data_IF_017845627225
#
_entry.id   IF_017845627225
#
_cell.length_a   1.000
_cell.length_b   1.000
_cell.length_c   1.000
_cell.angle_alpha   90.00
_cell.angle_beta   90.00
_cell.angle_gamma   90.00
#
_symmetry.space_group_name_H-M   'P 1'
#
loop_
_entity.id
_entity.type
_entity.pdbx_description
1 polymer ?
#
# COMPACT_ATOMS: atom_id res chain seq x y z
N UNK A 1 32.98 -31.40 5.23
CA UNK A 1 32.19 -31.78 3.62
C UNK A 1 30.32 -32.50 4.17
N UNK A 2 30.56 -33.72 4.99
CA UNK A 2 29.25 -33.92 5.38
C UNK A 2 29.01 -33.09 6.56
N UNK A 3 29.47 -32.99 7.08
CA UNK A 3 28.88 -31.29 8.49
C UNK A 3 28.52 -30.08 7.86
N UNK A 4 29.09 -29.69 6.73
CA UNK A 4 29.28 -28.07 6.40
C UNK A 4 27.76 -28.50 5.31
N UNK A 5 26.87 -29.71 4.70
CA UNK A 5 26.02 -30.18 3.82
C UNK A 5 24.72 -30.29 5.15
N UNK A 6 24.70 -30.56 6.59
CA UNK A 6 23.80 -30.49 7.22
C UNK A 6 23.91 -29.33 7.62
N UNK A 7 24.69 -28.11 7.84
CA UNK A 7 24.68 -26.98 8.58
C UNK A 7 23.97 -26.17 7.27
N UNK A 8 23.94 -25.96 6.24
CA UNK A 8 23.76 -25.60 4.87
C UNK A 8 21.88 -25.95 5.31
N UNK A 9 21.90 -27.28 5.27
CA UNK A 9 20.11 -27.90 5.06
C UNK A 9 19.64 -27.16 6.08
N UNK A 10 20.32 -26.96 6.97
CA UNK A 10 19.56 -26.47 8.64
C UNK A 10 19.31 -24.90 8.55
N UNK A 11 20.43 -24.41 7.87
CA UNK A 11 19.41 -22.73 7.46
C UNK A 11 18.28 -22.80 6.21
N UNK A 12 18.77 -23.81 5.52
CA UNK A 12 17.70 -23.19 4.51
C UNK A 12 16.22 -23.57 5.21
N UNK A 13 16.27 -24.88 5.53
CA UNK A 13 15.00 -25.00 6.11
C UNK A 13 14.34 -24.54 7.79
N UNK A 14 15.52 -23.75 8.08
CA UNK A 14 14.93 -22.26 9.34
C UNK A 14 14.32 -20.97 8.05
N UNK A 15 14.94 -20.74 6.89
CA UNK A 15 14.55 -19.46 6.38
C UNK A 15 13.65 -20.06 5.50
N UNK A 16 13.35 -20.73 4.88
CA UNK A 16 11.94 -21.41 4.66
C UNK A 16 10.62 -21.72 5.18
N UNK A 17 10.73 -22.74 6.39
CA UNK A 17 10.43 -22.49 7.31
C UNK A 17 9.82 -21.50 7.80
N UNK A 18 10.25 -20.00 8.28
CA UNK A 18 9.77 -19.41 8.98
C UNK A 18 8.84 -18.55 7.68
N UNK A 19 9.60 -18.46 6.55
CA UNK A 19 8.92 -17.93 4.91
C UNK A 19 7.29 -18.55 5.33
N UNK A 20 7.38 -19.68 5.10
CA UNK A 20 5.76 -20.29 5.06
C UNK A 20 4.98 -20.16 6.29
N UNK A 21 5.35 -20.35 7.48
CA UNK A 21 4.40 -19.83 8.97
C UNK A 21 4.17 -18.33 8.47
N UNK A 22 5.20 -17.25 8.24
CA UNK A 22 4.65 -15.77 8.08
C UNK A 22 3.62 -15.73 6.57
N UNK A 23 3.90 -16.55 5.79
CA UNK A 23 2.95 -16.25 4.57
C UNK A 23 1.22 -17.06 5.06
N UNK A 24 1.63 -18.20 5.86
CA UNK A 24 0.47 -18.82 5.93
C UNK A 24 -0.45 -18.24 7.05
N UNK A 25 0.08 -17.69 7.78
CA UNK A 25 -0.50 -16.42 9.29
C UNK A 25 -0.99 -15.57 8.24
N UNK A 26 0.06 -14.74 7.69
CA UNK A 26 -0.73 -13.51 6.80
C UNK A 26 -2.42 -13.98 5.90
N UNK A 27 -2.29 -14.84 5.09
CA UNK A 27 -3.16 -15.33 4.52
C UNK A 27 -4.38 -15.64 5.41
N UNK A 28 -4.17 -16.38 6.66
CA UNK A 28 -5.01 -17.02 7.76
C UNK A 28 -5.81 -15.16 8.35
N UNK A 29 -4.79 -14.32 8.30
CA UNK A 29 -5.13 -12.50 8.92
C UNK A 29 -5.94 -12.28 7.70
N UNK A 30 -5.36 -12.19 6.60
CA UNK A 30 -6.21 -11.58 5.65
C UNK A 30 -7.86 -12.30 5.00
N UNK A 31 -7.78 -13.67 5.28
CA UNK A 31 -9.33 -14.28 5.15
C UNK A 31 -10.43 -13.91 6.44
N UNK A 32 -9.77 -13.28 7.43
CA UNK A 32 -10.74 -13.44 8.34
C UNK A 32 -11.03 -12.10 8.61
N UNK A 33 -10.68 -11.11 7.95
CA UNK A 33 -10.62 -9.32 8.10
C UNK A 33 -11.37 -8.88 6.41
N UNK A 34 -11.62 -9.82 6.12
CA UNK A 34 -12.38 -9.88 4.22
C UNK A 34 -13.84 -9.02 4.44
N UNK A 35 -13.50 -7.54 4.41
CA UNK A 35 -15.21 -6.85 4.11
C UNK A 35 -15.07 -6.56 2.86
N UNK A 36 -14.14 -6.18 1.73
CA UNK A 36 -14.30 -6.33 0.79
C UNK A 36 -13.34 -6.87 -0.22
N UNK A 37 -13.51 -6.78 -1.07
CA UNK A 37 -12.35 -7.69 -2.47
C UNK A 37 -11.84 -6.38 -3.69
N UNK A 38 -11.12 -5.50 -3.21
CA UNK A 38 -10.49 -5.11 -3.92
C UNK A 38 -9.40 -6.16 -5.43
N UNK A 39 -9.25 -5.27 -6.86
CA UNK A 39 -8.26 -6.23 -7.42
C UNK A 39 -6.47 -6.29 -7.11
N UNK A 40 -6.50 -4.96 -6.75
CA UNK A 40 -5.20 -5.32 -5.80
C UNK A 40 -4.80 -6.25 -4.60
N UNK A 41 -6.05 -6.25 -3.81
CA UNK A 41 -5.99 -7.46 -2.91
C UNK A 41 -5.78 -8.54 -3.37
N UNK A 42 -6.74 -9.14 -4.31
CA UNK A 42 -6.73 -10.29 -5.50
C UNK A 42 -5.17 -10.56 -5.60
N UNK A 43 -4.10 -9.58 -6.24
CA UNK A 43 -2.80 -9.74 -6.38
C UNK A 43 -2.14 -10.12 -5.98
N UNK A 44 -2.34 -9.56 -4.52
CA UNK A 44 -1.58 -9.51 -3.02
C UNK A 44 -1.65 -10.66 -2.38
N UNK A 45 -3.08 -11.32 -2.31
CA UNK A 45 -2.99 -13.06 -2.06
C UNK A 45 -2.20 -13.86 -2.90
N UNK A 46 -2.02 -13.79 -4.32
CA UNK A 46 -1.48 -14.59 -4.93
C UNK A 46 0.15 -14.37 -4.87
N UNK A 47 0.46 -13.27 -4.88
CA UNK A 47 2.18 -13.09 -4.50
C UNK A 47 2.29 -14.08 -2.84
N UNK A 48 1.38 -13.40 -1.78
CA UNK A 48 1.67 -14.61 -0.70
C UNK A 48 1.35 -16.40 -0.92
N UNK A 49 0.47 -16.40 -1.60
CA UNK A 49 0.23 -17.90 -2.26
C UNK A 49 1.15 -18.56 -2.85
N UNK A 50 1.72 -17.47 -3.75
CA UNK A 50 3.24 -18.18 -4.62
C UNK A 50 4.50 -18.28 -3.89
N UNK A 51 4.38 -16.95 -2.98
CA UNK A 51 5.51 -16.95 -1.64
C UNK A 51 5.66 -18.03 -0.75
N UNK A 52 4.10 -18.37 -0.64
CA UNK A 52 4.44 -19.66 0.24
C UNK A 52 4.73 -21.25 -0.07
N UNK A 53 4.17 -21.15 -1.57
CA UNK A 53 4.42 -22.18 -2.37
C UNK A 53 5.78 -22.50 -2.79
N UNK A 54 6.38 -21.27 -3.00
CA UNK A 54 7.54 -21.25 -3.77
C UNK A 54 8.63 -21.24 -2.63
N UNK A 55 8.47 -21.35 -1.64
CA UNK A 55 9.38 -21.80 -0.35
C UNK A 55 9.16 -23.11 0.28
N UNK A 56 7.91 -23.93 0.08
CA UNK A 56 8.12 -25.18 -0.27
C UNK A 56 8.46 -25.71 -1.35
N UNK A 57 8.36 -25.49 -2.14
CA UNK A 57 9.15 -26.38 -3.73
C UNK A 57 10.69 -26.29 -3.30
N UNK A 58 11.32 -24.94 -2.52
CA UNK A 58 12.50 -24.55 -2.64
C UNK A 58 13.28 -25.76 -1.98
N UNK A 59 12.39 -25.83 -0.21
CA UNK A 59 12.79 -26.90 0.57
C UNK A 59 12.84 -28.31 -0.09
N UNK A 60 12.26 -28.56 -1.05
CA UNK A 60 12.10 -30.02 -1.93
C UNK A 60 13.02 -30.18 -2.42
N UNK A 61 13.48 -29.06 -3.59
CA UNK A 61 14.53 -28.85 -3.94
C UNK A 61 16.08 -29.32 -3.44
N UNK A 62 16.04 -28.77 -2.94
CA UNK A 62 17.25 -29.65 -1.11
C UNK A 62 16.81 -30.67 -0.75
N UNK A 63 16.24 -30.81 -0.69
CA UNK A 63 15.47 -32.84 -0.37
C UNK A 63 15.71 -33.48 -1.62
N UNK A 64 15.45 -33.31 -2.83
CA UNK A 64 15.60 -34.73 -3.85
C UNK A 64 16.92 -34.34 -4.17
N UNK A 65 18.15 -33.00 -4.52
CA UNK A 65 18.93 -33.14 -4.54
C UNK A 65 20.26 -34.37 -4.31
N UNK A 66 20.91 -35.01 -5.35
CA UNK A 66 21.68 -36.48 -4.95
C UNK A 66 20.84 -37.21 -4.48
N UNK A 67 19.23 -37.20 -4.83
CA UNK A 67 18.50 -38.53 -4.18
C UNK A 67 18.32 -39.62 -5.30
N UNK A 68 18.77 -41.16 -5.47
CA UNK A 68 18.77 -41.86 -6.16
C UNK A 68 17.47 -42.84 -6.38
N UNK A 69 16.33 -42.30 -6.36
CA UNK A 69 15.12 -42.84 -6.28
C UNK A 69 14.47 -42.84 -8.06
N UNK A 70 13.69 -43.24 -8.09
CA UNK A 70 12.76 -43.19 -9.56
C UNK A 70 12.52 -42.19 -9.91
N UNK A 71 12.34 -41.58 -10.94
CA UNK A 71 11.98 -40.30 -11.14
C UNK A 71 12.68 -39.17 -10.35
N UNK A 72 13.78 -39.03 -8.98
CA UNK A 72 14.76 -38.19 -8.73
C UNK A 72 14.61 -36.91 -9.80
N UNK A 73 15.48 -37.20 -10.90
CA UNK A 73 15.60 -36.46 -11.84
C UNK A 73 15.03 -35.16 -12.34
N UNK A 74 13.89 -36.31 -12.88
CA UNK A 74 12.89 -35.59 -13.47
C UNK A 74 12.21 -34.03 -12.22
N UNK A 75 11.85 -34.92 -10.95
CA UNK A 75 11.56 -34.16 -9.84
C UNK A 75 12.23 -32.60 -9.80
N UNK A 76 13.71 -33.14 -9.60
CA UNK A 76 14.79 -32.16 -9.43
C UNK A 76 15.01 -30.92 -10.71
N UNK A 77 14.84 -31.58 -11.52
CA UNK A 77 14.26 -30.78 -12.60
C UNK A 77 12.95 -29.99 -12.77
N UNK A 78 11.92 -30.30 -12.24
CA UNK A 78 10.77 -29.50 -12.18
C UNK A 78 10.39 -28.92 -10.83
N UNK A 79 10.97 -29.06 -9.95
CA UNK A 79 11.56 -27.82 -8.56
C UNK A 79 12.19 -26.79 -8.82
N UNK A 80 13.15 -26.91 -9.35
CA UNK A 80 14.23 -25.75 -9.35
C UNK A 80 13.16 -25.35 -10.75
N UNK A 81 12.91 -25.76 -12.03
CA UNK A 81 12.40 -24.32 -12.98
C UNK A 81 11.01 -24.02 -12.38
N UNK A 82 10.14 -24.58 -11.60
CA UNK A 82 9.61 -23.92 -10.69
C UNK A 82 9.69 -22.48 -9.81
N UNK A 83 11.26 -22.93 -8.76
CA UNK A 83 11.59 -22.15 -8.18
C UNK A 83 12.49 -20.80 -9.03
N UNK A 84 12.72 -21.00 -10.15
CA UNK A 84 13.43 -19.68 -11.28
C UNK A 84 12.02 -18.94 -11.82
N UNK A 85 10.77 -19.46 -12.27
CA UNK A 85 9.70 -19.29 -13.01
C UNK A 85 8.92 -18.01 -11.38
N UNK A 86 9.16 -19.41 -9.87
CA UNK A 86 8.04 -17.94 -9.02
C UNK A 86 8.59 -16.78 -8.95
N UNK A 87 10.03 -17.08 -8.75
CA UNK A 87 11.18 -15.80 -8.43
C UNK A 87 10.37 -14.69 -9.28
N UNK A 88 10.70 -14.94 -10.67
CA UNK A 88 10.03 -13.91 -11.93
C UNK A 88 8.79 -13.52 -11.95
N UNK A 89 7.93 -14.07 -11.76
CA UNK A 89 6.46 -14.24 -11.19
C UNK A 89 5.58 -13.63 -10.00
N UNK A 90 6.78 -13.39 -9.11
CA UNK A 90 6.49 -12.53 -7.81
C UNK A 90 7.02 -10.95 -8.43
N UNK A 91 7.93 -10.80 -8.97
CA UNK A 91 8.64 -9.45 -9.76
C UNK A 91 7.36 -8.78 -10.55
N UNK A 92 6.88 -9.91 -11.39
CA UNK A 92 5.49 -9.26 -12.39
C UNK A 92 4.45 -9.23 -11.61
N UNK A 93 4.03 -9.96 -10.08
CA UNK A 93 2.61 -9.83 -9.75
C UNK A 93 3.09 -8.23 -9.11
N UNK A 94 4.19 -8.18 -8.42
CA UNK A 94 4.31 -6.82 -8.06
C UNK A 94 3.94 -5.86 -8.84
N UNK A 95 4.85 -5.51 -10.02
CA UNK A 95 4.39 -4.42 -10.42
C UNK A 95 2.84 -4.31 -11.15
N UNK A 96 2.53 -5.14 -11.22
CA UNK A 96 0.78 -5.73 -11.17
C UNK A 96 0.24 -4.88 -10.45
N UNK A 97 0.14 -5.20 -8.68
CA UNK A 97 0.11 -4.84 -7.67
C UNK A 97 0.13 -3.29 -7.77
N UNK A 98 1.59 -2.67 -7.91
CA UNK A 98 2.14 -1.32 -7.98
C UNK A 98 0.82 -0.30 -8.48
N UNK A 99 1.06 -0.74 -10.48
CA UNK A 99 0.04 -0.08 -11.20
C UNK A 99 -1.31 0.23 -10.56
N UNK A 100 -2.19 -1.17 -10.37
CA UNK A 100 -3.48 -0.66 -9.85
C UNK A 100 -3.92 -0.17 -8.93
N UNK A 101 -2.69 -0.11 -7.96
CA UNK A 101 -2.36 0.13 -6.82
C UNK A 101 -2.76 1.91 -6.30
N UNK A 102 -1.80 2.05 -7.64
CA UNK A 102 -1.70 3.98 -7.82
C UNK A 102 -2.50 4.19 -8.51
N UNK A 103 -3.03 3.81 -9.70
CA UNK A 103 -3.75 4.27 -10.31
C UNK A 103 -5.45 4.10 -10.65
N UNK A 104 -5.39 3.24 -9.56
CA UNK A 104 -7.01 2.39 -9.33
C UNK A 104 -7.46 2.38 -10.97
N UNK A 105 -6.99 2.25 -12.20
CA UNK A 105 -7.29 2.56 -13.43
C UNK A 105 -7.68 1.04 -14.04
N UNK A 106 -8.51 0.27 -14.50
CA UNK A 106 -8.36 -1.07 -14.84
C UNK A 106 -7.97 -1.02 -16.54
N UNK A 107 -7.98 0.20 -16.98
CA UNK A 107 -7.84 0.15 -18.47
C UNK A 107 -6.67 -0.04 -18.87
N UNK A 108 -5.78 1.38 -18.47
CA UNK A 108 -4.51 1.35 -17.96
C UNK A 108 -3.56 -0.02 -17.64
N UNK A 109 -4.25 -0.50 -16.62
CA UNK A 109 -3.92 -1.98 -15.88
C UNK A 109 -3.51 -2.78 -17.55
N UNK A 110 -4.74 -3.14 -18.16
CA UNK A 110 -4.75 -4.03 -19.35
C UNK A 110 -4.17 -3.63 -20.42
N UNK A 111 -3.78 -2.59 -20.50
CA UNK A 111 -2.78 -2.30 -21.70
C UNK A 111 -1.33 -2.51 -21.13
N UNK A 112 -0.52 -1.85 -20.11
CA UNK A 112 0.48 -2.26 -19.71
C UNK A 112 0.75 -3.80 -19.62
N UNK A 113 -0.10 -4.59 -18.88
CA UNK A 113 0.10 -6.54 -19.11
C UNK A 113 1.06 -6.72 -20.02
N UNK A 114 0.72 -6.57 -21.40
CA UNK A 114 1.39 -6.52 -22.48
C UNK A 114 2.92 -6.56 -22.66
N UNK A 115 3.14 -5.61 -21.94
CA UNK A 115 4.58 -5.32 -21.88
C UNK A 115 5.18 -5.70 -20.40
N UNK A 116 4.96 -5.58 -19.78
CA UNK A 116 5.32 -5.90 -18.23
C UNK A 116 5.20 -7.59 -17.85
N UNK A 117 4.61 -8.39 -19.12
CA UNK A 117 4.82 -10.06 -19.62
C UNK A 117 6.00 -10.01 -19.92
N UNK A 118 6.70 -9.54 -20.84
CA UNK A 118 8.08 -9.38 -21.65
C UNK A 118 8.62 -10.45 -21.00
N UNK A 119 9.15 -10.05 -19.85
CA UNK A 119 10.43 -10.38 -19.17
C UNK A 119 10.00 -12.14 -18.71
N UNK A 120 8.97 -11.62 -18.58
CA UNK A 120 7.94 -13.30 -17.54
C UNK A 120 8.19 -14.48 -18.52
N UNK A 121 7.65 -13.59 -20.49
CA UNK A 121 7.43 -14.97 -21.22
C UNK A 121 9.16 -15.01 -21.98
N UNK A 122 9.91 -14.10 -21.50
CA UNK A 122 11.39 -14.38 -21.75
C UNK A 122 11.82 -14.97 -20.45
N UNK A 123 11.65 -15.10 -19.71
CA UNK A 123 11.81 -16.51 -18.54
C UNK A 123 11.61 -17.92 -18.98
N UNK A 124 10.25 -17.67 -19.38
CA UNK A 124 9.66 -18.84 -19.49
C UNK A 124 10.14 -19.81 -20.69
N UNK A 125 11.21 -18.95 -21.71
CA UNK A 125 11.34 -19.32 -22.78
C UNK A 125 12.43 -19.95 -22.39
N UNK A 126 13.62 -19.38 -22.01
CA UNK A 126 14.38 -19.84 -21.56
C UNK A 126 14.67 -21.22 -20.81
N UNK A 127 13.58 -21.04 -19.65
CA UNK A 127 13.42 -22.32 -19.10
C UNK A 127 12.81 -23.39 -20.09
N UNK A 128 12.12 -23.45 -21.10
CA UNK A 128 11.94 -24.70 -21.69
C UNK A 128 12.87 -24.80 -22.90
N UNK A 129 13.68 -24.10 -23.00
CA UNK A 129 14.94 -24.27 -23.61
C UNK A 129 15.77 -25.19 -23.21
N UNK A 130 15.99 -24.66 -21.79
CA UNK A 130 16.61 -25.85 -20.67
C UNK A 130 16.28 -27.05 -20.03
N UNK A 131 14.80 -26.91 -20.37
CA UNK A 131 14.23 -28.73 -20.12
C UNK A 131 14.99 -29.37 -21.45
N UNK A 132 15.12 -28.70 -22.78
CA UNK A 132 15.23 -29.36 -23.73
C UNK A 132 16.50 -30.24 -24.03
N UNK A 133 17.04 -29.86 -22.50
CA UNK A 133 18.76 -30.54 -22.78
C UNK A 133 19.89 -29.77 -22.65
N UNK A 134 19.45 -28.35 -23.20
CA UNK A 134 20.76 -27.46 -23.28
C UNK A 134 21.27 -26.98 -22.17
N UNK A 135 20.41 -26.62 -21.01
CA UNK A 135 21.20 -26.67 -19.53
C UNK A 135 22.10 -25.11 -19.29
N UNK A 136 21.60 -24.71 -20.20
CA UNK A 136 22.22 -22.88 -20.29
C UNK A 136 21.60 -22.88 -18.72
N UNK A 137 20.64 -22.73 -18.07
CA UNK A 137 20.34 -22.10 -16.79
C UNK A 137 20.87 -22.72 -15.56
N UNK A 138 20.52 -24.16 -15.74
CA UNK A 138 21.03 -24.94 -14.79
C UNK A 138 21.26 -26.39 -15.56
N UNK A 139 21.42 -27.23 -14.72
CA UNK A 139 22.39 -28.77 -14.92
C UNK A 139 21.85 -29.67 -14.20
N UNK A 140 21.15 -30.92 -13.95
CA UNK A 140 21.31 -31.52 -13.43
C UNK A 140 21.92 -32.94 -13.96
N UNK A 141 22.93 -33.38 -13.16
CA UNK A 141 24.01 -34.26 -13.43
C UNK A 141 23.27 -35.83 -13.57
N UNK A 142 24.14 -36.73 -13.74
CA UNK A 142 23.99 -37.94 -13.58
C UNK A 142 23.24 -38.92 -12.60
N UNK A 143 24.11 -38.07 -12.03
CA UNK A 143 23.89 -38.26 -9.99
C UNK A 143 22.71 -37.54 -9.45
N UNK A 144 22.29 -36.59 -9.97
CA UNK A 144 21.19 -35.95 -9.57
C UNK A 144 21.66 -35.13 -8.66
N UNK A 145 22.69 -34.46 -9.20
CA UNK A 145 23.13 -33.51 -8.70
C UNK A 145 23.01 -31.78 -9.41
N UNK A 146 22.35 -31.02 -8.80
CA UNK A 146 22.65 -29.36 -9.42
C UNK A 146 23.56 -28.83 -9.52
N UNK A 147 23.69 -27.77 -10.39
CA UNK A 147 24.56 -27.28 -11.20
C UNK A 147 24.26 -25.61 -11.12
N UNK A 148 24.28 -24.59 -11.26
CA UNK A 148 23.73 -23.29 -11.54
C UNK A 148 24.73 -23.13 -12.58
N UNK A 149 23.90 -23.25 -13.87
CA UNK A 149 24.63 -22.62 -15.09
C UNK A 149 24.54 -20.84 -14.87
N UNK A 150 25.37 -20.32 -16.14
CA UNK A 150 26.25 -18.73 -16.54
C UNK A 150 24.56 -18.12 -16.46
N UNK A 151 23.33 -18.87 -17.35
CA UNK A 151 22.47 -17.93 -17.78
C UNK A 151 21.63 -17.84 -16.95
N UNK A 152 21.71 -18.81 -15.18
CA UNK A 152 20.78 -17.91 -13.97
C UNK A 152 20.68 -16.65 -13.82
N UNK A 153 21.55 -15.79 -14.14
CA UNK A 153 21.69 -14.34 -13.68
C UNK A 153 20.36 -13.78 -14.72
N UNK A 154 19.52 -14.28 -15.59
CA UNK A 154 18.61 -13.61 -16.49
C UNK A 154 17.58 -13.80 -15.81
N UNK A 155 17.34 -14.72 -14.75
CA UNK A 155 16.34 -14.74 -13.48
C UNK A 155 16.31 -12.99 -12.48
N UNK A 156 17.25 -13.02 -12.46
CA UNK A 156 17.88 -11.93 -11.45
C UNK A 156 17.59 -10.93 -12.13
N UNK A 157 18.35 -10.33 -13.02
CA UNK A 157 17.81 -9.46 -14.44
C UNK A 157 16.68 -8.93 -14.66
N UNK A 158 15.49 -10.07 -14.92
CA UNK A 158 14.49 -9.82 -14.95
C UNK A 158 13.29 -9.48 -13.51
N UNK A 159 13.99 -10.07 -12.27
CA UNK A 159 13.43 -9.24 -10.96
C UNK A 159 14.10 -7.95 -11.05
N UNK A 160 15.10 -7.65 -11.22
CA UNK A 160 15.62 -5.82 -11.14
C UNK A 160 15.01 -4.89 -11.89
N UNK A 161 14.69 -5.48 -13.03
CA UNK A 161 13.69 -5.10 -14.02
C UNK A 161 12.46 -4.43 -13.59
N UNK A 162 11.37 -5.08 -13.05
CA UNK A 162 10.63 -4.86 -12.08
C UNK A 162 10.87 -4.30 -11.23
N UNK A 163 11.57 -4.75 -10.20
CA UNK A 163 11.89 -3.68 -9.09
C UNK A 163 11.89 -1.70 -9.94
N UNK A 164 12.41 -2.10 -10.90
CA UNK A 164 12.88 -0.87 -11.46
C UNK A 164 12.15 -0.06 -12.02
N UNK A 165 11.23 -0.75 -12.89
CA UNK A 165 9.85 -0.62 -13.48
C UNK A 165 8.92 0.21 -12.18
N UNK A 166 8.63 -0.40 -11.10
CA UNK A 166 7.98 -0.09 -10.43
C UNK A 166 8.42 1.06 -9.70
N UNK A 167 9.87 1.37 -9.18
CA UNK A 167 9.99 2.63 -9.14
C UNK A 167 10.10 3.71 -9.83
N UNK A 168 10.03 3.29 -11.04
CA UNK A 168 9.70 4.49 -12.09
C UNK A 168 8.16 4.48 -11.86
N UNK A 169 7.22 3.76 -11.74
CA UNK A 169 5.40 4.23 -11.31
C UNK A 169 5.60 4.73 -10.27
N UNK A 170 6.08 4.74 -9.27
CA UNK A 170 6.19 5.61 -8.19
C UNK A 170 6.30 7.02 -8.64
N UNK A 171 7.44 7.26 -9.18
CA UNK A 171 8.21 8.68 -9.54
C UNK A 171 7.49 9.34 -10.51
N UNK A 172 6.92 8.70 -11.81
CA UNK A 172 6.16 9.45 -12.68
C UNK A 172 4.65 9.35 -12.25
N UNK A 173 4.07 8.71 -11.37
CA UNK A 173 2.47 9.20 -10.57
C UNK A 173 2.56 10.18 -10.14
N UNK A 174 3.67 10.83 -8.91
CA UNK A 174 4.36 12.30 -8.43
C UNK A 174 4.02 12.88 -9.30
N UNK A 175 4.53 13.35 -10.47
CA UNK A 175 4.80 14.00 -11.21
C UNK A 175 3.05 14.21 -12.08
N UNK A 176 2.56 13.12 -12.14
CA UNK A 176 0.88 13.28 -12.21
C UNK A 176 -0.04 13.80 -11.30
N UNK A 177 0.51 14.65 -9.97
CA UNK A 177 0.02 14.68 -9.12
C UNK A 177 -0.71 13.77 -8.38
N UNK A 178 -0.47 12.26 -8.27
CA UNK A 178 -0.86 11.89 -7.55
C UNK A 178 -0.55 11.50 -5.70
N UNK A 179 -1.42 12.11 -5.17
CA UNK A 179 -0.57 12.15 -3.80
C UNK A 179 -0.18 10.60 -3.22
N UNK A 180 0.92 10.41 -3.06
CA UNK A 180 1.77 9.02 -2.44
C UNK A 180 2.14 8.95 -1.57
N UNK A 181 1.89 9.66 -0.62
CA UNK A 181 2.76 9.63 1.02
C UNK A 181 3.03 8.74 1.72
N UNK A 182 2.08 7.65 1.27
CA UNK A 182 2.46 6.16 1.67
C UNK A 182 2.64 5.04 1.11
N UNK A 183 2.76 5.17 -0.21
CA UNK A 183 2.96 3.83 -1.09
C UNK A 183 4.01 3.26 -0.83
N UNK A 184 4.38 1.75 0.27
CA UNK A 184 5.64 1.15 0.53
C UNK A 184 6.15 0.92 -0.15
N UNK A 185 6.94 1.04 -1.27
CA UNK A 185 7.43 0.88 -2.21
C UNK A 185 8.87 -0.15 -1.60
N UNK A 186 9.56 1.41 -0.74
CA UNK A 186 11.09 0.98 -0.24
C UNK A 186 10.53 -0.29 0.81
N UNK A 187 9.66 -0.39 1.31
CA UNK A 187 9.63 -1.91 2.37
C UNK A 187 9.42 -3.16 1.26
N UNK A 188 9.28 -2.99 0.03
CA UNK A 188 9.07 -4.30 -0.45
C UNK A 188 10.76 -4.49 -1.32
N UNK A 189 10.85 -3.56 -2.33
CA UNK A 189 11.98 -3.76 -2.25
C UNK A 189 13.50 -3.72 -1.53
N UNK A 190 13.35 -3.34 -0.52
CA UNK A 190 14.74 -3.50 0.42
C UNK A 190 15.08 -4.98 0.74
N UNK A 191 14.38 -5.39 1.59
CA UNK A 191 14.54 -7.28 1.67
C UNK A 191 14.62 -7.71 0.77
N UNK A 192 14.09 -7.11 0.10
CA UNK A 192 13.84 -8.19 -1.85
C UNK A 192 15.55 -8.15 -2.03
N UNK A 193 16.17 -6.71 -2.33
CA UNK A 193 17.35 -6.39 -2.94
C UNK A 193 18.89 -6.98 -1.63
N UNK A 194 18.29 -7.08 -0.16
CA UNK A 194 19.29 -7.75 0.61
C UNK A 194 18.99 -8.75 0.38
N UNK A 195 17.81 -9.85 0.71
CA UNK A 195 18.29 -10.78 0.04
C UNK A 195 18.83 -11.87 -1.03
N UNK A 196 18.67 -10.90 -2.29
CA UNK A 196 19.45 -11.65 -3.55
C UNK A 196 20.94 -11.22 -3.44
N UNK A 197 21.31 -10.10 -2.68
CA UNK A 197 22.71 -9.81 -2.44
C UNK A 197 23.10 -10.94 -1.89
N UNK A 198 22.59 -11.36 -0.97
CA UNK A 198 22.91 -12.10 0.35
C UNK A 198 23.23 -13.57 -0.81
N UNK A 199 22.51 -13.83 -1.19
CA UNK A 199 22.14 -15.23 -1.98
C UNK A 199 23.36 -15.30 -3.39
N UNK A 200 23.72 -13.91 -3.53
CA UNK A 200 24.65 -14.01 -4.90
C UNK A 200 26.21 -13.84 -3.65
N UNK A 201 25.85 -13.37 -2.85
CA UNK A 201 27.61 -13.69 -1.63
C UNK A 201 27.72 -14.79 -1.57
N UNK A 202 26.35 -15.42 -0.89
CA UNK A 202 27.09 -16.78 0.13
C UNK A 202 26.32 -17.90 -0.61
N UNK A 203 26.87 -18.86 -1.49
CA UNK A 203 26.79 -19.90 -2.05
C UNK A 203 26.32 -21.03 -1.28
N UNK A 204 24.95 -21.22 -1.77
CA UNK A 204 24.38 -22.57 -0.23
C UNK A 204 23.51 -21.63 0.06
N UNK A 205 22.95 -20.51 0.52
CA UNK A 205 22.33 -20.00 1.31
C UNK A 205 20.94 -19.69 0.56
N UNK A 206 19.63 -19.90 0.93
CA UNK A 206 18.19 -19.34 0.13
C UNK A 206 18.04 -18.46 1.09
N UNK A 207 18.45 -16.87 0.53
CA UNK A 207 17.24 -15.82 1.15
C UNK A 207 16.24 -15.10 0.56
N UNK A 208 16.11 -15.70 -1.00
CA UNK A 208 14.81 -15.17 -1.85
C UNK A 208 13.54 -15.01 -0.87
N UNK A 209 13.34 -16.88 -0.58
CA UNK A 209 11.84 -16.42 -0.47
C UNK A 209 11.44 -15.63 1.01
N UNK A 210 12.42 -15.97 2.21
CA UNK A 210 12.20 -15.29 3.33
C UNK A 210 12.16 -13.81 2.97
N UNK A 211 12.96 -13.39 1.84
CA UNK A 211 13.05 -11.81 1.92
C UNK A 211 11.90 -10.99 1.69
N UNK A 212 11.07 -11.82 0.09
CA UNK A 212 9.76 -11.76 -0.10
C UNK A 212 9.11 -11.70 0.66
N UNK A 213 8.90 -13.04 1.79
CA UNK A 213 8.09 -13.20 3.15
C UNK A 213 7.89 -11.68 4.05
N UNK A 214 9.29 -11.48 3.93
CA UNK A 214 9.23 -10.00 5.22
C UNK A 214 9.01 -8.56 3.84
N UNK A 215 8.80 -8.74 2.57
CA UNK A 215 8.53 -7.42 2.19
C UNK A 215 7.06 -7.49 2.08
N UNK A 216 6.61 -8.76 1.59
CA UNK A 216 4.99 -8.83 1.78
C UNK A 216 4.59 -8.37 3.18
N UNK A 217 4.88 -9.20 4.17
CA UNK A 217 4.32 -8.70 5.66
C UNK A 217 4.12 -7.35 5.70
N UNK A 218 6.01 -6.04 5.75
CA UNK A 218 6.07 -4.74 5.67
C UNK A 218 4.46 -4.47 5.31
N UNK A 219 4.94 -4.75 3.66
CA UNK A 219 3.45 -4.14 2.55
C UNK A 219 2.20 -4.12 3.55
N UNK A 220 1.83 -5.22 3.93
CA UNK A 220 0.60 -5.25 4.41
C UNK A 220 0.85 -4.40 5.63
N UNK A 221 1.82 -4.74 6.72
CA UNK A 221 1.39 -4.18 8.11
C UNK A 221 1.38 -2.45 7.42
N UNK A 222 1.66 -1.87 6.53
CA UNK A 222 1.94 -0.33 6.20
C UNK A 222 0.46 -0.07 5.54
N UNK A 223 -0.35 -1.35 4.61
CA UNK A 223 -1.60 -0.47 4.25
C UNK A 223 -2.67 -1.00 5.42
N UNK A 224 -2.32 -1.54 6.44
CA UNK A 224 -3.02 -1.77 7.50
C UNK A 224 -2.82 -0.29 8.16
N UNK A 225 -1.84 0.43 8.37
CA UNK A 225 -1.61 1.53 9.10
C UNK A 225 -2.10 2.47 8.04
N UNK A 226 -2.73 2.87 7.10
CA UNK A 226 -2.94 3.41 5.87
C UNK A 226 -4.42 2.82 6.81
N UNK A 227 -5.24 2.22 6.13
CA UNK A 227 -7.16 2.08 6.73
C UNK A 227 -6.96 2.67 8.54
N UNK A 228 -6.31 1.97 9.20
CA UNK A 228 -6.61 2.78 10.37
C UNK A 228 -6.19 4.24 10.33
N UNK A 229 -5.69 5.12 9.25
CA UNK A 229 -5.23 6.62 9.34
C UNK A 229 -6.42 6.88 8.92
N UNK A 230 -7.71 6.37 7.59
CA UNK A 230 -8.62 7.00 7.37
C UNK A 230 -9.90 7.08 7.89
N UNK A 231 -11.07 7.47 7.49
CA UNK A 231 -12.47 7.35 8.06
C UNK A 231 -13.51 6.83 7.16
N UNK A 232 -13.86 5.48 7.64
CA UNK A 232 -14.72 4.68 7.15
C UNK A 232 -15.76 5.25 6.11
N UNK A 233 -16.34 6.00 6.80
CA UNK A 233 -17.70 6.86 6.85
C UNK A 233 -17.49 8.39 5.30
N UNK A 234 -16.86 9.34 6.14
CA UNK A 234 -16.46 10.24 5.34
C UNK A 234 -15.48 9.84 4.04
N UNK A 235 -14.62 8.82 3.93
CA UNK A 235 -13.64 8.44 2.85
C UNK A 235 -12.32 9.65 3.21
N UNK A 236 -12.44 10.56 4.43
CA UNK A 236 -11.34 11.57 4.63
C UNK A 236 -10.37 10.60 5.82
N UNK A 237 -9.28 11.14 6.09
CA UNK A 237 -8.25 10.83 7.31
C UNK A 237 -9.25 11.10 8.70
N UNK A 238 -8.81 10.20 9.31
CA UNK A 238 -8.94 10.36 10.90
C UNK A 238 -8.32 11.37 11.48
N UNK A 239 -8.79 10.98 12.87
CA UNK A 239 -7.92 12.19 13.54
C UNK A 239 -6.43 11.45 14.13
N UNK A 240 -6.46 10.34 14.18
CA UNK A 240 -5.52 9.58 14.46
C UNK A 240 -4.04 9.97 12.67
N UNK A 241 -4.69 10.52 11.96
CA UNK A 241 -3.63 11.02 10.65
C UNK A 241 -3.09 12.60 11.33
N UNK A 242 -4.65 13.46 12.08
CA UNK A 242 -3.94 14.51 12.06
C UNK A 242 -2.88 14.45 13.28
N UNK A 243 -3.28 13.81 14.05
CA UNK A 243 -2.34 13.26 14.94
C UNK A 243 -0.56 13.01 14.92
N UNK A 244 -0.33 12.67 14.04
CA UNK A 244 1.22 11.91 13.65
C UNK A 244 1.14 12.92 12.67
N UNK A 245 0.70 13.77 11.88
CA UNK A 245 1.45 14.76 10.81
C UNK A 245 1.65 15.69 12.05
N UNK A 246 0.73 16.14 13.50
CA UNK A 246 1.03 17.41 14.20
C UNK A 246 2.47 16.88 14.96
N UNK A 247 3.04 15.68 14.99
CA UNK A 247 3.73 15.30 15.74
C UNK A 247 5.08 15.06 14.86
N UNK A 248 5.20 15.57 13.94
CA UNK A 248 6.15 15.28 12.92
C UNK A 248 6.71 17.24 12.41
N UNK A 249 7.14 18.01 13.92
CA UNK A 249 7.24 19.09 13.96
C UNK A 249 8.80 19.53 13.08
N UNK A 250 10.10 18.62 12.65
CA UNK A 250 10.68 18.77 11.95
C UNK A 250 10.09 18.78 10.37
N UNK A 251 9.45 18.21 9.74
CA UNK A 251 8.96 18.47 8.74
C UNK A 251 7.46 19.64 8.71
N UNK A 252 6.89 19.91 9.83
CA UNK A 252 6.42 20.93 9.85
C UNK A 252 6.50 22.48 9.56
N UNK A 253 8.06 22.58 9.83
CA UNK A 253 8.86 23.47 10.79
C UNK A 253 9.14 24.01 9.10
N UNK A 254 9.34 23.51 8.02
CA UNK A 254 9.68 23.66 7.07
C UNK A 254 8.37 24.55 6.17
N UNK A 255 7.34 24.16 6.15
CA UNK A 255 6.55 24.87 5.66
C UNK A 255 5.07 25.90 6.54
N UNK A 256 4.46 26.82 6.03
CA UNK A 256 3.50 27.40 6.80
C UNK A 256 2.36 26.38 6.60
N UNK A 257 1.56 26.44 7.54
CA UNK A 257 0.09 25.50 7.89
C UNK A 257 -0.46 26.20 8.25
N UNK A 258 -1.36 26.11 7.91
CA UNK A 258 -2.87 26.50 8.73
C UNK A 258 -3.67 25.62 8.34
N UNK A 259 -4.46 25.40 9.67
CA UNK A 259 -5.34 24.89 9.75
C UNK A 259 -7.35 25.16 9.81
N UNK A 260 -7.96 24.43 9.49
CA UNK A 260 -9.68 25.17 9.39
C UNK A 260 -10.30 23.90 10.03
N UNK A 261 -10.77 24.20 11.97
CA UNK A 261 -11.66 23.29 11.52
C UNK A 261 -13.39 23.82 12.04
N UNK A 262 -13.94 22.45 11.45
CA UNK A 262 -15.67 22.49 11.22
C UNK A 262 -16.56 21.84 11.85
N UNK A 263 -17.56 22.70 12.16
CA UNK A 263 -18.44 21.34 13.01
C UNK A 263 -19.96 21.34 11.80
N UNK A 264 -20.86 20.75 12.03
CA UNK A 264 -22.09 20.74 11.34
C UNK A 264 -23.17 21.32 12.15
N UNK A 265 -23.35 22.13 11.70
CA UNK A 265 -24.46 22.78 12.52
C UNK A 265 -25.61 22.12 12.58
N UNK A 266 -26.56 21.82 13.69
CA UNK A 266 -27.60 21.79 13.89
C UNK A 266 -27.68 19.94 13.23
N UNK A 267 -26.15 18.99 13.58
CA UNK A 267 -26.00 17.85 13.24
C UNK A 267 -27.04 17.36 13.46
N UNK A 268 -27.57 16.91 15.33
CA UNK A 268 -28.14 16.35 15.92
C UNK A 268 -29.78 16.26 15.42
N UNK A 269 -30.01 17.26 14.76
CA UNK A 269 -31.60 17.56 14.17
C UNK A 269 -31.71 16.87 13.11
N UNK A 270 -30.60 16.70 12.21
CA UNK A 270 -30.78 15.59 11.34
C UNK A 270 -30.95 14.26 11.56
N UNK A 271 -30.42 13.82 12.52
CA UNK A 271 -30.56 12.33 13.06
C UNK A 271 -32.00 12.63 14.12
N UNK A 272 -32.22 13.17 14.51
CA UNK A 272 -33.61 13.33 14.87
C UNK A 272 -34.56 12.77 14.12
N UNK A 273 -34.63 13.95 13.17
CA UNK A 273 -35.67 14.05 12.20
C UNK A 273 -35.49 13.03 11.11
N UNK A 274 -34.46 12.39 10.76
CA UNK A 274 -34.08 11.70 9.50
C UNK A 274 -33.45 10.58 9.88
N UNK A 275 -33.09 10.07 10.74
CA UNK A 275 -33.24 8.73 11.11
C UNK A 275 -31.02 9.08 11.08
N UNK A 276 -30.05 8.21 11.79
CA UNK A 276 -29.17 8.05 11.68
C UNK A 276 -28.12 7.81 10.25
N UNK A 277 -29.19 6.83 9.47
CA UNK A 277 -29.00 7.16 8.17
C UNK A 277 -28.67 7.89 7.32
N UNK A 278 -29.67 9.18 7.72
CA UNK A 278 -29.07 10.34 6.58
C UNK A 278 -28.53 11.27 7.61
N UNK A 279 -27.93 11.10 8.66
CA UNK A 279 -26.98 11.59 9.70
C UNK A 279 -25.56 11.12 9.15
N UNK A 280 -25.39 9.79 8.72
CA UNK A 280 -24.35 9.06 8.05
C UNK A 280 -24.58 9.30 6.18
N UNK A 281 -25.34 10.18 5.72
CA UNK A 281 -25.18 10.17 4.63
C UNK A 281 -24.85 11.97 4.84
N UNK A 282 -25.13 12.78 5.79
CA UNK A 282 -24.78 14.24 6.02
C UNK A 282 -23.15 14.37 5.69
N UNK A 283 -22.86 13.40 6.86
CA UNK A 283 -21.13 12.66 6.80
C UNK A 283 -20.41 12.36 5.23
N UNK A 284 -20.86 11.51 4.83
CA UNK A 284 -20.32 11.54 3.34
C UNK A 284 -20.71 12.14 2.55
N UNK A 285 -21.70 13.30 2.08
CA UNK A 285 -21.82 14.61 1.35
C UNK A 285 -20.05 15.32 2.27
N UNK A 286 -20.20 15.71 3.24
CA UNK A 286 -19.72 16.93 3.62
C UNK A 286 -17.66 16.32 3.83
N UNK A 287 -17.93 14.88 3.78
CA UNK A 287 -16.34 14.29 3.07
C UNK A 287 -16.16 14.32 1.76
N UNK A 288 -17.36 14.32 0.49
CA UNK A 288 -17.13 14.92 -0.83
C UNK A 288 -16.65 16.38 -1.29
N UNK A 289 -17.27 17.33 -0.30
CA UNK A 289 -17.48 18.48 -0.12
C UNK A 289 -15.84 18.85 -0.31
N UNK A 290 -15.30 18.35 0.87
CA UNK A 290 -13.86 18.91 1.67
C UNK A 290 -12.72 18.61 0.66
N UNK A 291 -12.95 16.94 0.36
CA UNK A 291 -12.26 16.32 -0.90
C UNK A 291 -12.14 17.37 -2.36
N UNK A 292 -13.36 18.31 -2.49
CA UNK A 292 -12.80 19.29 -3.58
C UNK A 292 -12.63 20.32 -3.67
N UNK A 293 -13.24 20.83 -2.29
CA UNK A 293 -12.79 22.17 -2.00
C UNK A 293 -11.57 22.66 -1.82
N UNK A 294 -10.70 21.56 -1.20
CA UNK A 294 -9.33 21.96 -0.78
C UNK A 294 -8.37 22.35 -1.84
N UNK A 295 -7.67 22.92 -2.21
CA UNK A 295 -6.13 23.15 -3.05
C UNK A 295 -5.84 21.63 -2.64
N UNK A 296 -4.82 21.78 -3.91
CA UNK A 296 -4.06 20.95 -4.33
C UNK A 296 -2.82 21.01 -2.80
N UNK A 297 -3.14 19.80 -2.31
CA UNK A 297 -2.08 19.10 -1.10
C UNK A 297 -2.56 19.15 0.26
N UNK A 298 -3.85 19.62 0.10
CA UNK A 298 -4.46 20.43 1.38
C UNK A 298 -5.38 18.70 1.96
N UNK A 299 -5.14 18.67 2.89
CA UNK A 299 -5.45 17.96 3.74
C UNK A 299 -6.82 17.58 4.80
N UNK A 300 -7.83 16.92 3.81
CA UNK A 300 -9.52 16.99 4.79
C UNK A 300 -9.19 15.89 6.01
N UNK A 301 -10.30 16.15 6.88
CA UNK A 301 -9.71 15.08 8.25
C UNK A 301 -11.34 15.22 8.48
N UNK A 302 -11.25 13.91 9.41
CA UNK A 302 -12.95 14.03 9.83
C UNK A 302 -11.85 13.95 11.51
N UNK A 303 -12.22 14.59 12.12
CA UNK A 303 -11.81 14.58 13.23
C UNK A 303 -12.70 13.94 15.23
N UNK A 304 -13.79 13.94 14.56
CA UNK A 304 -15.18 13.17 15.40
C UNK A 304 -16.34 13.33 15.16
N UNK A 305 -17.23 13.05 15.16
CA UNK A 305 -18.77 12.73 15.04
C UNK A 305 -18.83 13.44 14.12
N UNK A 306 -19.49 14.43 14.00
CA UNK A 306 -19.77 15.70 12.70
C UNK A 306 -18.72 16.97 12.59
N UNK A 307 -17.59 17.02 13.31
CA UNK A 307 -16.24 17.74 13.43
C UNK A 307 -15.48 16.96 12.14
N UNK A 308 -14.55 18.31 11.64
CA UNK A 308 -14.04 18.09 10.46
C UNK A 308 -12.73 18.74 10.74
N UNK A 309 -11.18 18.68 10.37
CA UNK A 309 -10.61 19.45 10.36
C UNK A 309 -9.53 19.81 9.31
N UNK A 310 -9.15 20.74 8.23
CA UNK A 310 -8.41 20.92 6.94
C UNK A 310 -7.31 21.47 7.24
N UNK A 311 -5.99 20.73 6.35
CA UNK A 311 -4.85 21.45 7.12
C UNK A 311 -4.47 22.17 5.56
N UNK A 312 -4.13 22.85 5.92
CA UNK A 312 -3.65 23.91 4.07
C UNK A 312 -2.11 24.24 4.12
N UNK A 313 -1.22 23.77 2.95
CA UNK A 313 0.43 24.26 3.31
C UNK A 313 -0.15 25.57 2.10
N UNK A 314 0.07 27.22 2.88
CA UNK A 314 0.06 28.47 2.12
C UNK A 314 0.98 29.17 3.18
N UNK A 315 1.53 29.86 2.07
CA UNK A 315 1.76 31.52 2.98
C UNK A 315 1.04 32.64 3.08
N UNK A 316 0.27 32.69 2.20
CA UNK A 316 -0.61 33.79 2.52
C UNK A 316 -2.51 33.19 3.10
N UNK A 317 -2.48 34.18 4.36
CA UNK A 317 -4.11 34.21 5.10
C UNK A 317 -5.37 34.27 4.12
N UNK A 318 -5.29 34.71 3.10
CA UNK A 318 -6.28 34.31 2.02
C UNK A 318 -6.13 33.61 1.34
N UNK A 319 -5.61 32.52 0.97
CA UNK A 319 -5.59 31.42 0.60
C UNK A 319 -6.67 30.79 1.50
N UNK A 320 -6.45 30.91 2.94
CA UNK A 320 -7.34 30.20 3.85
C UNK A 320 -9.42 30.64 3.50
N UNK A 321 -9.03 32.48 3.75
CA UNK A 321 -10.65 32.06 3.39
C UNK A 321 -10.91 32.06 1.75
N UNK A 322 -10.62 32.09 1.10
CA UNK A 322 -10.92 31.18 -0.47
C UNK A 322 -10.98 30.48 -0.50
N UNK A 323 -10.69 29.29 0.75
CA UNK A 323 -11.19 27.86 0.79
C UNK A 323 -12.19 27.72 1.49
N UNK A 324 -12.30 28.50 2.96
CA UNK A 324 -13.37 28.35 3.52
C UNK A 324 -14.85 28.98 2.72
N UNK A 325 -14.36 29.59 1.79
CA UNK A 325 -15.67 30.38 0.75
C UNK A 325 -15.96 29.41 -0.19
N UNK A 326 -15.12 28.71 -0.61
CA UNK A 326 -15.47 27.91 -1.56
C UNK A 326 -16.05 26.16 -1.10
N UNK A 327 -15.71 25.84 0.23
CA UNK A 327 -16.21 24.85 1.20
C UNK A 327 -17.97 25.49 0.93
N UNK A 328 -18.28 26.79 2.02
CA UNK A 328 -19.40 27.39 1.84
C UNK A 328 -20.13 27.55 0.72
N UNK A 329 -19.35 28.03 -0.44
CA UNK A 329 -20.25 27.77 -2.12
C UNK A 329 -20.82 26.55 -2.74
N UNK A 330 -19.90 25.14 -1.99
CA UNK A 330 -20.15 23.70 -2.11
C UNK A 330 -21.52 23.84 -1.69
N UNK A 331 -21.40 24.02 -0.63
CA UNK A 331 -22.64 23.83 0.75
C UNK A 331 -24.18 23.99 0.17
N UNK A 332 -24.24 25.41 -0.21
CA UNK A 332 -24.48 26.02 -0.94
C UNK A 332 -25.17 25.45 -2.17
N UNK A 333 -24.69 25.39 -3.26
CA UNK A 333 -24.68 24.33 -4.18
C UNK A 333 -25.38 22.81 -3.71
N UNK A 334 -25.10 21.94 -3.18
CA UNK A 334 -25.48 20.76 -2.33
C UNK A 334 -27.39 21.27 -2.32
N UNK A 335 -27.27 22.23 -1.22
CA UNK A 335 -28.36 22.91 -0.25
C UNK A 335 -29.57 22.82 -1.75
N UNK A 336 -29.41 23.71 -2.70
CA UNK A 336 -29.99 23.75 -3.69
C UNK A 336 -30.42 23.37 -4.50
N UNK A 337 -29.35 22.45 -4.52
CA UNK A 337 -30.07 20.64 -5.47
C UNK A 337 -31.22 20.47 -5.07
N UNK A 338 -31.47 20.37 -3.74
CA UNK A 338 -32.67 19.35 -3.19
C UNK A 338 -32.42 17.46 -3.63
N UNK A 339 -30.90 17.38 -3.52
CA UNK A 339 -31.02 15.91 -3.67
C UNK A 339 -31.35 15.02 -2.06
N UNK A 340 -30.87 15.75 -1.41
CA UNK A 340 -31.03 15.35 0.00
C UNK A 340 -32.70 16.08 0.51
N UNK A 341 -33.00 15.25 1.72
CA UNK A 341 -34.38 15.79 2.50
C UNK A 341 -33.75 17.28 3.52
N UNK A 342 -32.51 17.03 3.66
CA UNK A 342 -31.88 18.12 4.30
C UNK A 342 -30.57 18.79 4.05
N UNK A 343 -30.59 19.74 4.87
CA UNK A 343 -29.83 21.12 4.66
C UNK A 343 -28.10 21.21 5.37
N UNK A 344 -27.29 21.30 5.07
CA UNK A 344 -25.92 20.83 5.98
C UNK A 344 -25.46 22.95 5.59
N UNK A 345 -25.17 23.11 6.69
CA UNK A 345 -24.23 24.35 7.14
C UNK A 345 -23.11 23.90 8.07
N UNK A 346 -21.97 24.83 8.01
CA UNK A 346 -20.99 24.56 9.20
C UNK A 346 -20.50 25.85 9.54
N UNK A 347 -19.95 25.27 10.77
CA UNK A 347 -19.43 26.49 11.53
C UNK A 347 -17.68 26.82 11.67
N UNK A 348 -17.26 27.36 10.92
CA UNK A 348 -15.73 27.49 11.00
C UNK A 348 -14.47 28.28 12.06
N UNK A 349 -13.53 27.72 11.92
CA UNK A 349 -12.66 28.59 12.94
C UNK A 349 -11.34 28.05 12.23
N UNK A 350 -10.30 29.03 12.33
CA UNK A 350 -9.19 28.70 11.68
C UNK A 350 -7.34 29.23 12.17
N UNK A 351 -6.44 28.66 11.99
CA UNK A 351 -5.67 29.62 12.76
C UNK A 351 -3.88 28.73 12.18
N UNK A 352 -3.09 29.94 12.40
CA UNK A 352 -1.79 29.72 11.72
C UNK A 352 -1.26 28.21 12.90
N UNK A 353 -0.50 26.94 11.98
CA UNK A 353 0.02 26.35 13.22
C UNK A 353 1.72 26.59 13.48
N UNK A 354 1.83 26.99 14.76
CA UNK A 354 3.31 26.92 15.40
C UNK A 354 3.51 25.29 16.16
N UNK A 355 4.71 24.75 14.81
CA UNK A 355 5.17 23.29 14.74
C UNK A 355 5.36 23.56 16.12
N UNK A 356 6.08 24.29 17.26
CA UNK A 356 6.76 24.05 18.66
C UNK A 356 5.23 23.51 19.80
N UNK A 357 3.99 24.52 19.75
CA UNK A 357 3.06 24.54 20.10
C UNK A 357 1.68 23.67 19.62
N UNK A 358 1.42 22.52 19.07
CA UNK A 358 0.31 22.16 18.57
C UNK A 358 -0.71 21.96 19.46
N UNK A 359 -0.99 22.54 20.31
CA UNK A 359 -2.05 22.53 21.50
C UNK A 359 -2.60 23.42 21.15
N UNK A 360 -2.02 24.50 21.26
CA UNK A 360 -2.55 26.21 21.20
C UNK A 360 -3.00 26.04 19.58
N UNK A 361 -2.65 25.96 18.96
CA UNK A 361 -2.81 25.80 17.14
C UNK A 361 -4.58 24.86 16.96
N UNK A 362 -4.73 23.62 17.77
CA UNK A 362 -5.75 23.08 17.75
C UNK A 362 -7.38 23.80 18.83
N UNK A 363 -6.41 24.15 19.74
CA UNK A 363 -6.99 24.89 20.67
C UNK A 363 -7.72 26.53 20.27
N UNK A 364 -7.21 27.29 19.13
CA UNK A 364 -7.48 28.62 18.94
C UNK A 364 -8.75 28.20 17.48
N UNK A 365 -8.54 27.36 16.56
CA UNK A 365 -9.40 26.67 15.65
C UNK A 365 -10.66 26.30 16.11
N UNK A 366 -10.71 25.93 17.51
CA UNK A 366 -12.05 25.33 18.06
C UNK A 366 -12.44 26.24 18.80
N UNK A 367 -12.10 27.35 19.22
CA UNK A 367 -12.42 28.58 19.90
C UNK A 367 -13.03 29.51 19.03
N UNK A 368 -12.73 29.64 17.79
CA UNK A 368 -13.20 30.59 16.60
C UNK A 368 -14.43 29.50 16.00
N UNK A 369 -13.97 28.82 16.08
CA UNK A 369 -15.11 28.08 15.55
C UNK A 369 -16.49 27.88 16.60
N UNK A 370 -16.13 27.73 17.77
CA UNK A 370 -17.14 27.60 18.72
C UNK A 370 -17.82 28.91 18.84
N UNK A 371 -17.10 30.12 18.24
CA UNK A 371 -17.59 31.66 18.45
C UNK A 371 -18.49 31.79 17.20
N UNK A 372 -17.86 31.09 16.19
CA UNK A 372 -19.12 31.61 15.01
C UNK A 372 -20.05 30.37 15.17
N UNK A 373 -19.84 29.03 15.75
CA UNK A 373 -21.44 28.75 16.05
C UNK A 373 -22.62 29.62 16.81
N UNK A 374 -22.33 30.18 18.27
CA UNK A 374 -22.84 30.95 18.81
C UNK A 374 -23.30 31.83 17.96
N UNK A 375 -22.78 32.82 16.89
CA UNK A 375 -22.91 33.47 16.05
C UNK A 375 -24.78 33.09 15.21
N UNK A 376 -24.18 31.87 14.82
CA UNK A 376 -25.21 31.17 13.91
C UNK A 376 -26.38 30.72 14.80
N UNK A 377 -26.49 30.13 15.77
CA UNK A 377 -27.42 30.15 16.34
C UNK A 377 -28.35 31.15 17.42
N UNK A 378 -27.69 32.31 17.28
CA UNK A 378 -27.96 33.58 17.89
C UNK A 378 -29.03 34.27 16.67
N UNK A 379 -28.36 34.60 15.35
CA UNK A 379 -29.50 34.44 14.04
C UNK A 379 -30.56 33.99 13.74
N UNK A 380 -30.56 32.48 14.14
CA UNK A 380 -31.57 31.56 13.84
C UNK A 380 -32.90 31.68 15.11
N UNK A 381 -32.37 31.92 16.36
CA UNK A 381 -33.35 32.80 17.48
C UNK A 381 -33.84 34.02 17.29
N UNK A 382 -33.53 34.75 16.94
CA UNK A 382 -34.21 36.07 16.07
C UNK A 382 -35.40 35.73 14.75
#
# INVERSE_FOLDING_TARGET
>A
MEQDKNMVFEEIFMANGAAIIMMAFLLYCRRRNRESIHADDRIYDWMTLITLLGAVIDTLTFLVDGQSFVGARFLNYLTNSLVYMGTVVIGFLWCLYVDLHIYKNHARYRRNLRYVAIPLLFEFVCLLYNLCGNGIMFTISADNMYSRGFYSIIGYISVYLYLLYSIYLVYHSREEGVNLDFFPIFYFIGPCVLGIVIQFLCYGITSSWISVAISLTFVQMQVYSENISTDSLSGLYNRRYLDRVLANKERLSRFSVFGIMMDVNDFKQINDRYGHSMGDQAIRVMGNILSKALPDGGIPIRYAGDEFVALLICEDPNEVFATMTEINRRLDVFNRSGAEPFKISVSMGYAKLDPSDTETFLREMDERMYEEKRRYHQLIHE
#
